data_IF_774862780369
#
_entry.id   IF_774862780369
#
_cell.length_a   1.000
_cell.length_b   1.000
_cell.length_c   1.000
_cell.angle_alpha   90.00
_cell.angle_beta   90.00
_cell.angle_gamma   90.00
#
_symmetry.space_group_name_H-M   'P 1'
#
loop_
_entity.id
_entity.type
_entity.pdbx_description
1 polymer ?
#
# COMPACT_ATOMS: atom_id res chain seq x y z
N UNK A 1 -17.09 7.69 16.49
CA UNK A 1 -16.96 7.86 15.11
C UNK A 1 -16.21 7.29 14.19
N UNK A 2 -16.68 6.88 12.83
CA UNK A 2 -16.11 6.09 12.02
C UNK A 2 -14.94 6.86 11.79
N UNK A 3 -13.65 5.88 10.99
CA UNK A 3 -12.69 6.56 9.97
C UNK A 3 -12.70 6.46 8.70
N UNK A 4 -13.93 5.84 8.37
CA UNK A 4 -14.41 5.97 6.60
C UNK A 4 -13.45 7.11 6.24
N UNK A 5 -14.20 8.07 6.76
CA UNK A 5 -13.73 9.97 5.76
C UNK A 5 -12.20 9.64 5.40
N UNK A 6 -11.50 9.11 6.62
CA UNK A 6 -9.95 9.39 6.35
C UNK A 6 -9.23 8.14 5.67
N UNK A 7 -9.92 6.99 4.83
CA UNK A 7 -8.98 6.34 4.09
C UNK A 7 -8.56 6.68 3.17
N UNK A 8 -8.65 7.28 2.18
CA UNK A 8 -7.93 7.81 0.96
C UNK A 8 -6.56 8.64 1.80
N UNK A 9 -6.73 9.65 3.01
CA UNK A 9 -5.80 9.92 3.51
C UNK A 9 -4.49 8.78 4.17
N UNK A 10 -5.05 8.08 4.93
CA UNK A 10 -4.85 6.94 5.68
C UNK A 10 -3.58 5.62 4.29
N UNK A 11 -4.66 5.88 3.32
CA UNK A 11 -3.54 4.52 2.19
C UNK A 11 -2.58 5.27 1.50
N UNK A 12 -2.71 6.46 1.45
CA UNK A 12 -1.36 7.15 0.85
C UNK A 12 -0.29 7.67 1.70
N UNK A 13 -0.69 8.02 3.52
CA UNK A 13 0.50 7.99 3.98
C UNK A 13 0.90 6.64 4.69
N UNK A 14 0.06 5.37 4.73
CA UNK A 14 0.32 4.12 4.74
C UNK A 14 1.20 3.55 3.77
N UNK A 15 1.18 4.01 2.33
CA UNK A 15 1.92 3.78 1.01
C UNK A 15 3.48 4.45 0.95
N UNK A 16 3.14 5.86 1.63
CA UNK A 16 4.63 6.17 1.88
C UNK A 16 5.90 5.76 3.03
N UNK A 17 4.92 5.15 4.28
CA UNK A 17 5.28 4.26 5.00
C UNK A 17 5.79 2.86 4.53
N UNK A 18 5.44 2.51 3.69
CA UNK A 18 5.36 1.26 3.23
C UNK A 18 6.67 1.13 2.08
N UNK A 19 6.93 2.13 1.13
CA UNK A 19 7.88 2.51 0.60
C UNK A 19 9.42 2.71 1.41
N UNK A 20 9.42 3.65 2.71
CA UNK A 20 10.32 3.37 3.54
C UNK A 20 10.73 2.07 3.98
N UNK A 21 10.04 1.59 4.21
CA UNK A 21 9.82 0.47 4.96
C UNK A 21 10.74 -0.99 4.01
N UNK A 22 10.71 -0.87 2.84
CA UNK A 22 10.61 -1.42 1.88
C UNK A 22 12.18 -1.38 1.30
N UNK A 23 12.51 0.39 1.35
CA UNK A 23 14.35 0.77 1.29
C UNK A 23 15.34 0.44 2.27
N UNK A 24 14.53 0.65 3.62
CA UNK A 24 15.07 0.28 4.72
C UNK A 24 15.80 -1.10 5.12
N UNK A 25 14.42 -1.85 4.54
CA UNK A 25 14.69 -3.51 4.89
C UNK A 25 15.39 -4.68 3.98
N UNK A 26 15.38 -3.70 2.78
CA UNK A 26 15.49 -4.39 1.33
C UNK A 26 16.92 -4.20 0.38
N UNK A 27 17.69 -4.48 -0.30
CA UNK A 27 18.55 -3.41 -1.25
C UNK A 27 17.57 -2.99 -2.40
N UNK A 28 16.05 -2.63 -2.99
CA UNK A 28 15.52 -1.86 -3.14
C UNK A 28 16.07 -0.12 -2.84
N UNK A 29 15.86 0.57 -3.69
CA UNK A 29 15.51 2.28 -3.38
C UNK A 29 14.24 2.71 -3.85
N UNK A 30 14.06 3.85 -3.71
CA UNK A 30 12.91 4.32 -3.90
C UNK A 30 12.51 4.41 -5.64
N UNK A 31 13.63 4.67 -6.58
CA UNK A 31 13.15 4.60 -7.93
C UNK A 31 12.72 2.41 -8.70
N UNK A 32 13.15 1.47 -7.99
CA UNK A 32 12.97 0.63 -7.74
C UNK A 32 11.51 0.08 -7.99
N UNK A 33 10.76 1.21 -6.75
CA UNK A 33 9.05 0.73 -6.25
C UNK A 33 8.08 1.45 -7.06
N UNK A 34 7.01 0.88 -7.06
CA UNK A 34 6.11 2.10 -7.59
C UNK A 34 5.96 3.20 -7.02
N UNK A 35 5.72 4.41 -7.64
CA UNK A 35 5.88 5.68 -7.09
C UNK A 35 4.80 6.20 -6.24
N UNK A 36 3.65 5.05 -6.58
CA UNK A 36 2.24 5.58 -5.84
C UNK A 36 1.59 4.21 -5.84
N UNK A 37 0.71 3.91 -5.11
CA UNK A 37 0.33 2.94 -4.37
C UNK A 37 -0.47 2.12 -5.63
N UNK A 38 -0.04 0.84 -6.37
CA UNK A 38 -0.95 0.07 -7.46
C UNK A 38 -2.30 -0.08 -7.38
N UNK A 39 -2.53 -0.26 -6.17
CA UNK A 39 -3.51 -1.25 -5.66
C UNK A 39 -4.87 -0.13 -5.13
N UNK A 40 -6.37 0.11 -5.56
CA UNK A 40 -7.14 0.42 -4.95
C UNK A 40 -8.09 0.21 -3.56
N UNK A 41 -9.08 0.61 -2.44
CA UNK A 41 -9.25 0.76 -1.69
C UNK A 41 -10.02 -0.79 -1.70
N UNK A 42 -10.40 -0.56 -2.38
CA UNK A 42 -11.25 -2.46 -2.50
C UNK A 42 -10.22 -3.46 -2.64
N UNK A 43 -9.26 -3.27 -3.39
CA UNK A 43 -8.03 -4.54 -3.08
C UNK A 43 -7.27 -4.43 -1.96
N UNK A 44 -6.90 -2.96 -1.41
CA UNK A 44 -6.69 -3.27 0.16
C UNK A 44 -7.28 -3.93 0.83
N UNK A 45 -8.53 -3.85 0.98
CA UNK A 45 -9.39 -4.41 1.87
C UNK A 45 -10.02 -5.73 1.84
N UNK A 46 -9.68 -6.31 0.66
CA UNK A 46 -10.15 -7.47 0.07
C UNK A 46 -9.01 -8.71 0.82
N UNK A 47 -9.82 -9.34 1.89
CA UNK A 47 -8.59 -10.67 2.48
C UNK A 47 -8.64 -11.57 1.88
N UNK A 48 -8.95 -11.72 0.71
CA UNK A 48 -8.54 -12.48 -0.39
C UNK A 48 -7.67 -11.70 -1.64
N UNK A 49 -7.36 -10.82 -1.79
CA UNK A 49 -6.55 -9.74 -2.33
C UNK A 49 -4.78 -10.33 -2.17
N UNK A 50 -4.15 -10.69 -2.86
CA UNK A 50 -3.63 -10.94 -4.18
C UNK A 50 -4.93 -12.39 -4.47
N UNK A 51 -5.40 -12.27 -5.33
CA UNK A 51 -6.03 -13.71 -5.55
C UNK A 51 -5.02 -14.63 -5.95
N UNK A 52 -4.36 -15.85 -5.23
CA UNK A 52 -3.78 -16.56 -5.35
C UNK A 52 -4.58 -17.54 -7.15
N UNK A 53 -3.93 -17.56 -7.77
CA UNK A 53 -4.08 -18.15 -8.97
C UNK A 53 -3.98 -19.34 -9.04
N UNK A 54 -4.98 -20.50 -9.20
CA UNK A 54 -4.73 -21.93 -8.70
C UNK A 54 -4.67 -22.35 -10.13
#
# INVERSE_FOLDING_TARGET
LSLKPYLAEAITEGYESALDLAVRETPLDYPDLPPSCPFNGEQIFDPNFPKMEE
#
